data_IF_175284200139
#
_entry.id   IF_175284200139
#
_cell.length_a   1.000
_cell.length_b   1.000
_cell.length_c   1.000
_cell.angle_alpha   90.00
_cell.angle_beta   90.00
_cell.angle_gamma   90.00
#
_symmetry.space_group_name_H-M   'P 1'
#
loop_
_entity.id
_entity.type
_entity.pdbx_description
1 polymer ?
#
# COMPACT_ATOMS: atom_id res chain seq x y z
N UNK A 1 75.38 53.09 -47.13
CA UNK A 1 75.11 54.36 -46.19
C UNK A 1 74.05 54.94 -46.12
N UNK A 2 73.02 55.59 -45.08
CA UNK A 2 72.06 56.35 -45.08
C UNK A 2 70.49 55.82 -45.30
N UNK A 3 70.38 55.33 -44.05
CA UNK A 3 68.51 56.46 -43.14
C UNK A 3 67.66 55.86 -44.73
N UNK A 4 66.05 55.66 -44.64
CA UNK A 4 65.41 55.90 -43.56
C UNK A 4 63.77 55.82 -43.38
N UNK A 5 63.39 55.00 -42.41
CA UNK A 5 61.75 55.32 -42.29
C UNK A 5 61.15 54.01 -42.28
N UNK A 6 60.42 53.38 -41.53
CA UNK A 6 59.59 54.67 -40.49
C UNK A 6 58.29 54.26 -40.96
N UNK A 7 57.27 53.55 -39.69
CA UNK A 7 55.79 53.57 -39.50
C UNK A 7 55.61 52.84 -38.34
N UNK A 8 55.04 53.06 -37.02
CA UNK A 8 54.40 52.73 -36.29
C UNK A 8 53.39 52.14 -36.66
N UNK A 9 52.92 51.10 -36.09
CA UNK A 9 51.05 50.64 -36.27
C UNK A 9 51.05 49.98 -34.83
N UNK A 10 50.28 50.33 -33.64
CA UNK A 10 49.94 49.84 -32.42
C UNK A 10 48.26 48.91 -32.84
N UNK A 11 48.73 47.75 -32.40
CA UNK A 11 47.77 46.80 -32.57
C UNK A 11 47.39 46.39 -30.79
N UNK A 12 46.29 47.26 -30.37
CA UNK A 12 45.42 46.61 -29.02
C UNK A 12 45.35 45.00 -28.82
N UNK A 13 45.81 45.11 -27.19
CA UNK A 13 45.69 43.51 -26.88
C UNK A 13 43.91 43.60 -26.41
N UNK A 14 43.53 42.76 -26.95
CA UNK A 14 42.03 42.62 -26.70
C UNK A 14 41.64 40.97 -25.91
N UNK A 15 41.70 41.36 -24.75
CA UNK A 15 41.20 39.91 -23.69
C UNK A 15 40.19 39.56 -24.15
N UNK A 16 40.42 38.33 -24.67
CA UNK A 16 38.92 37.31 -24.67
C UNK A 16 38.98 36.28 -23.24
N UNK A 17 37.97 37.52 -22.41
CA UNK A 17 37.45 36.38 -21.02
C UNK A 17 36.35 35.62 -21.95
N UNK A 18 37.03 34.36 -21.64
CA UNK A 18 36.47 33.18 -21.77
C UNK A 18 34.94 32.72 -20.81
N UNK A 19 33.90 33.00 -21.48
CA UNK A 19 32.69 32.51 -21.28
C UNK A 19 32.77 31.12 -20.88
N UNK A 20 32.65 30.76 -19.62
CA UNK A 20 32.33 28.84 -18.73
C UNK A 20 30.78 28.95 -19.26
N UNK A 21 30.85 27.75 -20.53
CA UNK A 21 28.97 27.82 -20.44
C UNK A 21 29.08 26.67 -19.45
N UNK A 22 28.12 27.09 -18.22
CA UNK A 22 27.38 25.80 -16.97
C UNK A 22 26.79 24.96 -18.15
N UNK A 23 27.24 23.51 -18.52
CA UNK A 23 26.48 22.94 -18.87
C UNK A 23 25.36 22.33 -17.78
N UNK A 24 24.12 22.81 -18.35
CA UNK A 24 22.77 22.72 -17.39
C UNK A 24 23.14 21.00 -16.70
N UNK A 25 23.25 20.80 -15.83
CA UNK A 25 22.32 18.58 -15.79
C UNK A 25 20.80 18.68 -16.02
N UNK A 26 20.84 18.29 -17.34
CA UNK A 26 19.83 17.85 -17.21
C UNK A 26 19.44 16.89 -15.93
N UNK A 27 18.42 16.66 -15.69
CA UNK A 27 18.44 15.76 -14.57
C UNK A 27 18.26 14.58 -15.01
N UNK A 28 18.95 13.78 -15.05
CA UNK A 28 18.52 12.39 -15.49
C UNK A 28 17.63 11.88 -14.72
N UNK A 29 16.55 11.80 -15.55
CA UNK A 29 15.57 10.67 -15.03
C UNK A 29 15.94 9.49 -15.17
N UNK A 30 16.07 8.94 -14.78
CA UNK A 30 15.77 7.47 -14.73
C UNK A 30 14.63 6.79 -15.34
N UNK A 31 14.64 6.13 -16.52
CA UNK A 31 13.57 5.57 -16.32
C UNK A 31 13.40 4.56 -16.05
N UNK A 32 12.28 3.87 -14.54
CA UNK A 32 12.18 3.17 -13.81
C UNK A 32 11.49 1.70 -14.87
N UNK A 33 12.20 1.03 -15.18
CA UNK A 33 11.31 -0.17 -15.59
C UNK A 33 9.76 -0.19 -15.28
N UNK A 34 8.95 -0.82 -15.82
CA UNK A 34 7.96 -1.45 -15.49
C UNK A 34 7.34 -2.04 -14.44
N UNK A 35 8.09 -3.24 -14.19
CA UNK A 35 8.52 -3.56 -13.52
C UNK A 35 9.08 -3.43 -11.81
N UNK A 36 9.61 -2.56 -11.68
CA UNK A 36 10.41 -1.86 -10.65
C UNK A 36 9.22 -0.64 -9.99
N UNK A 37 8.55 -0.20 -10.60
CA UNK A 37 7.42 0.38 -10.23
C UNK A 37 6.21 -0.15 -9.26
N UNK A 38 6.27 -1.44 -9.82
CA UNK A 38 5.17 -2.43 -9.03
C UNK A 38 6.05 -2.53 -7.14
N UNK A 39 7.11 -2.24 -7.64
CA UNK A 39 7.60 -2.42 -6.14
C UNK A 39 8.12 -1.44 -5.36
N UNK A 40 8.20 0.21 -5.97
CA UNK A 40 8.27 1.03 -4.99
C UNK A 40 6.71 1.82 -4.16
N UNK A 41 7.14 2.07 -3.17
CA UNK A 41 6.18 2.56 -2.34
C UNK A 41 6.22 4.19 -3.04
N UNK A 42 5.15 4.32 -3.58
CA UNK A 42 4.48 5.31 -3.91
C UNK A 42 3.66 6.50 -3.07
N UNK A 43 2.95 6.38 -2.30
CA UNK A 43 2.32 6.74 -1.14
C UNK A 43 3.17 6.74 0.31
N UNK A 44 3.35 8.71 0.51
CA UNK A 44 3.90 8.62 1.34
C UNK A 44 2.92 9.73 2.54
N UNK A 45 2.84 9.03 3.77
CA UNK A 45 1.91 9.48 4.46
C UNK A 45 2.40 10.56 5.59
N UNK A 46 1.69 11.85 5.68
CA UNK A 46 2.45 12.52 6.76
C UNK A 46 1.30 13.39 8.08
N UNK A 47 1.70 13.65 8.64
CA UNK A 47 0.99 14.45 9.41
C UNK A 47 1.20 15.57 10.61
N UNK A 48 0.26 17.15 10.72
CA UNK A 48 0.76 18.28 11.00
C UNK A 48 -0.54 18.29 12.19
N UNK A 49 -0.36 18.29 13.49
CA UNK A 49 -1.27 18.69 14.41
C UNK A 49 -2.65 17.73 13.91
N UNK A 50 -3.59 17.97 12.83
CA UNK A 50 -4.51 17.42 13.11
C UNK A 50 -4.83 17.05 11.67
N UNK A 51 -3.94 17.64 10.40
CA UNK A 51 -3.94 17.92 9.33
C UNK A 51 -2.87 16.00 8.84
N UNK A 52 -3.60 15.14 8.21
CA UNK A 52 -3.09 14.13 7.71
C UNK A 52 -2.89 14.47 5.78
N UNK A 53 -1.87 14.19 5.65
CA UNK A 53 -1.44 14.33 4.19
C UNK A 53 -1.17 13.28 3.54
N UNK A 54 -0.98 12.68 2.49
CA UNK A 54 -0.79 11.21 1.20
C UNK A 54 -0.40 12.48 0.11
N UNK A 55 0.87 11.91 0.00
CA UNK A 55 1.73 12.49 -1.36
C UNK A 55 1.82 11.23 -2.25
N UNK A 56 0.98 11.13 -3.19
CA UNK A 56 1.60 10.37 -4.46
C UNK A 56 2.26 10.68 -5.12
N UNK A 57 3.84 9.99 -5.03
CA UNK A 57 4.76 9.90 -6.02
C UNK A 57 4.50 9.57 -7.81
N UNK A 58 3.18 8.79 -8.37
CA UNK A 58 2.98 7.85 -9.28
C UNK A 58 2.04 9.43 -9.97
N UNK A 59 1.25 9.91 -9.08
CA UNK A 59 0.25 10.90 -9.66
C UNK A 59 0.46 11.89 -9.23
N UNK A 60 1.67 12.51 -9.00
CA UNK A 60 1.84 13.97 -8.78
C UNK A 60 1.06 14.55 -7.43
N UNK A 61 0.22 14.31 -6.80
CA UNK A 61 -1.14 14.62 -6.45
C UNK A 61 -0.69 14.27 -4.90
N UNK A 62 -1.18 16.01 -4.00
CA UNK A 62 -1.22 15.82 -2.70
C UNK A 62 -3.05 15.33 -2.31
N UNK A 63 -3.35 14.40 -1.77
CA UNK A 63 -4.78 14.60 -0.93
C UNK A 63 -4.11 14.93 0.87
N UNK A 64 -5.87 15.21 1.13
CA UNK A 64 -5.48 15.56 2.67
C UNK A 64 -6.73 15.17 3.21
N UNK A 65 -6.90 15.13 4.77
CA UNK A 65 -8.07 15.21 5.68
C UNK A 65 -7.81 15.61 7.19
N UNK A 66 -8.96 16.03 7.64
CA UNK A 66 -8.73 16.48 9.32
C UNK A 66 -8.94 15.45 9.98
N UNK A 67 -8.22 15.23 11.18
CA UNK A 67 -9.31 14.26 12.54
C UNK A 67 -9.87 15.16 13.15
N UNK A 68 -10.38 14.80 14.02
CA UNK A 68 -11.62 15.13 15.02
C UNK A 68 -11.01 15.68 15.87
N UNK A 69 -11.74 16.39 16.45
CA UNK A 69 -11.31 16.77 17.97
C UNK A 69 -10.98 15.54 18.95
N UNK A 70 -9.53 15.26 19.33
CA UNK A 70 -9.19 14.39 20.03
C UNK A 70 -9.01 13.02 19.48
N UNK A 71 -9.46 12.95 18.03
CA UNK A 71 -9.20 11.62 17.21
C UNK A 71 -7.50 11.29 17.53
N UNK A 72 -7.27 10.23 17.73
CA UNK A 72 -5.54 9.73 18.11
C UNK A 72 -5.46 8.56 16.95
N UNK A 73 -4.30 8.66 16.58
CA UNK A 73 -3.92 7.69 15.34
C UNK A 73 -3.17 6.86 15.93
N UNK A 74 -3.51 5.44 16.57
CA UNK A 74 -3.63 3.99 16.94
C UNK A 74 -2.61 3.60 15.39
N UNK A 75 -2.66 4.04 14.38
CA UNK A 75 -1.18 3.12 13.30
C UNK A 75 -1.23 3.92 12.63
N UNK A 76 0.02 4.35 11.71
CA UNK A 76 -0.03 4.08 9.94
C UNK A 76 0.71 3.68 9.33
N UNK A 77 0.54 3.04 8.04
CA UNK A 77 1.73 2.70 7.14
C UNK A 77 1.51 2.74 5.87
N UNK A 78 1.99 2.66 5.15
CA UNK A 78 1.93 2.89 3.35
C UNK A 78 3.11 1.34 2.88
N UNK A 79 2.90 0.84 1.75
CA UNK A 79 3.00 0.38 0.89
C UNK A 79 2.79 0.08 -0.56
N UNK A 80 3.73 0.32 -1.71
CA UNK A 80 3.25 0.54 -2.69
C UNK A 80 2.10 1.46 -3.27
N UNK A 81 1.21 1.26 -3.80
CA UNK A 81 0.05 2.35 -4.19
C UNK A 81 -1.04 2.25 -2.75
N UNK A 82 -0.60 1.97 -1.70
CA UNK A 82 -1.79 1.87 -0.85
C UNK A 82 -1.10 2.86 0.28
N UNK A 83 -1.76 3.40 0.77
CA UNK A 83 -1.73 4.48 2.10
C UNK A 83 -2.95 3.68 3.50
N UNK A 84 -2.61 3.52 4.75
CA UNK A 84 -3.40 3.49 5.45
C UNK A 84 -3.41 4.32 6.80
N UNK A 85 -4.61 4.56 7.51
CA UNK A 85 -4.18 5.41 8.94
C UNK A 85 -5.39 4.64 9.73
N UNK A 86 -5.26 4.07 10.81
CA UNK A 86 -6.20 3.60 11.79
C UNK A 86 -6.19 4.96 13.18
N UNK A 87 -7.29 4.96 13.30
CA UNK A 87 -7.50 5.73 14.77
C UNK A 87 -8.46 5.56 15.74
N UNK A 88 -8.89 6.00 16.70
CA UNK A 88 -9.85 5.71 17.41
C UNK A 88 -11.23 5.59 17.20
N UNK A 89 -11.41 6.54 15.96
CA UNK A 89 -12.82 6.24 15.37
C UNK A 89 -13.12 6.09 14.17
N UNK A 90 -12.24 5.70 13.23
CA UNK A 90 -12.33 5.33 11.67
C UNK A 90 -10.65 4.55 11.28
N UNK A 91 -10.67 4.13 10.37
CA UNK A 91 -10.05 3.50 8.90
C UNK A 91 -9.98 4.78 7.70
N UNK A 92 -8.69 5.00 8.01
CA UNK A 92 -8.60 6.09 6.33
C UNK A 92 -7.76 5.51 5.74
N UNK A 93 -8.39 5.02 4.27
CA UNK A 93 -7.31 4.85 3.50
C UNK A 93 -7.53 5.61 1.87
N UNK A 94 -6.02 5.26 1.40
CA UNK A 94 -5.78 6.13 0.45
C UNK A 94 -5.01 5.61 -0.66
N UNK A 95 -5.56 5.02 -1.92
CA UNK A 95 -4.85 4.37 -2.77
C UNK A 95 -4.01 5.67 -3.70
N UNK A 96 -3.27 5.33 -4.54
CA UNK A 96 -2.91 6.07 -5.74
C UNK A 96 -3.82 6.03 -7.15
N UNK A 97 -3.34 7.88 -6.97
CA UNK A 97 -4.30 8.36 -7.67
C UNK A 97 -5.76 8.99 -7.34
N UNK A 98 -6.03 8.62 -6.22
CA UNK A 98 -7.46 9.07 -5.05
C UNK A 98 -7.24 9.60 -4.18
N UNK A 99 -7.93 10.06 -3.34
CA UNK A 99 -8.32 10.73 -2.21
C UNK A 99 -8.44 9.89 -1.02
N UNK A 100 -8.39 10.12 0.58
CA UNK A 100 -8.74 9.70 1.41
C UNK A 100 -10.33 9.18 1.40
N UNK A 101 -10.52 8.03 1.67
CA UNK A 101 -11.39 7.13 2.09
C UNK A 101 -11.54 6.59 4.00
N UNK A 102 -12.84 7.12 3.73
CA UNK A 102 -13.34 7.14 5.57
C UNK A 102 -13.83 5.78 5.57
N UNK A 103 -13.68 4.64 6.61
CA UNK A 103 -14.66 3.91 7.37
C UNK A 103 -14.82 4.25 9.03
N UNK A 104 -15.70 4.63 9.51
CA UNK A 104 -16.11 4.71 10.88
C UNK A 104 -16.43 3.19 11.28
N UNK A 105 -15.96 3.48 12.37
CA UNK A 105 -15.95 2.08 13.39
C UNK A 105 -17.26 2.55 14.03
N UNK A 106 -18.05 1.31 14.24
CA UNK A 106 -20.05 1.51 14.97
C UNK A 106 -19.25 1.33 16.16
N UNK A 107 -20.53 1.95 16.98
CA UNK A 107 -21.15 2.09 18.40
C UNK A 107 -20.21 0.59 19.29
N UNK A 108 -19.43 0.85 20.28
CA UNK A 108 -18.65 -0.44 21.12
C UNK A 108 -18.12 -1.04 20.15
N UNK A 109 -17.90 -0.65 19.48
CA UNK A 109 -16.48 -1.78 18.17
C UNK A 109 -14.91 -0.80 18.51
N UNK A 110 -14.42 -1.84 18.87
CA UNK A 110 -12.91 -2.14 19.18
C UNK A 110 -12.50 -1.06 17.93
N UNK A 111 -11.15 -0.63 17.78
CA UNK A 111 -10.73 0.03 17.14
C UNK A 111 -9.40 -1.09 16.60
N UNK A 112 -9.06 -1.18 15.73
CA UNK A 112 -7.88 -1.70 14.92
C UNK A 112 -6.96 -1.44 15.52
N UNK A 113 -5.68 -1.85 16.20
CA UNK A 113 -4.43 -1.03 16.46
C UNK A 113 -3.40 -1.42 15.54
N UNK A 114 -3.60 -2.27 14.53
CA UNK A 114 -2.60 -2.85 13.21
C UNK A 114 -3.65 -3.23 12.39
N UNK A 115 -2.91 -2.93 11.13
CA UNK A 115 -3.12 -3.34 9.91
C UNK A 115 -1.83 -3.85 9.10
N UNK A 116 -2.06 -5.35 8.07
CA UNK A 116 -1.10 -5.68 6.99
C UNK A 116 -1.55 -4.63 5.93
N UNK A 117 -0.78 -3.75 5.31
CA UNK A 117 -0.44 -2.90 3.94
C UNK A 117 0.37 -3.46 3.12
N UNK A 118 -0.15 -3.94 1.77
CA UNK A 118 0.60 -4.54 0.72
C UNK A 118 0.15 -3.51 -0.68
N UNK A 119 1.05 -3.91 -1.74
CA UNK A 119 1.07 -3.01 -2.42
C UNK A 119 -0.54 -2.74 -3.11
N UNK A 120 -1.26 -3.68 -3.33
CA UNK A 120 -2.88 -3.52 -4.18
C UNK A 120 -3.95 -3.85 -2.87
N UNK A 121 -3.37 -4.26 -1.64
CA UNK A 121 -4.66 -4.75 -0.57
C UNK A 121 -3.99 -3.89 0.57
N UNK A 122 -4.73 -3.95 1.24
CA UNK A 122 -4.58 -4.03 3.01
C UNK A 122 -5.63 -4.70 3.52
N UNK A 123 -5.46 -5.41 4.79
CA UNK A 123 -6.24 -6.08 6.03
C UNK A 123 -6.28 -5.57 7.23
N UNK A 124 -7.16 -5.65 7.91
CA UNK A 124 -6.84 -5.44 9.32
C UNK A 124 -8.77 -5.82 10.19
N UNK A 125 -8.54 -6.20 11.08
CA UNK A 125 -9.78 -6.60 11.56
C UNK A 125 -10.24 -6.03 13.06
N UNK A 126 -11.59 -5.67 13.16
CA UNK A 126 -11.89 -5.48 15.09
C UNK A 126 -12.08 -6.27 15.47
N UNK A 127 -13.08 -6.15 16.80
CA UNK A 127 -13.38 -7.42 17.33
C UNK A 127 -14.80 -7.93 16.66
N UNK A 128 -15.22 -7.06 15.15
CA UNK A 128 -16.78 -7.41 15.23
C UNK A 128 -16.70 -7.12 13.88
N UNK A 129 -15.80 -6.87 12.57
CA UNK A 129 -15.44 -7.12 11.37
C UNK A 129 -14.03 -7.34 10.76
N UNK A 130 -14.02 -8.27 9.68
CA UNK A 130 -12.89 -7.80 8.84
C UNK A 130 -13.08 -6.56 8.02
N UNK A 131 -12.01 -5.76 7.90
CA UNK A 131 -11.81 -4.96 7.02
C UNK A 131 -10.86 -4.96 5.75
N UNK A 132 -10.95 -4.68 4.53
CA UNK A 132 -9.70 -4.70 3.47
C UNK A 132 -10.17 -3.31 2.85
N UNK A 133 -8.88 -2.57 2.50
CA UNK A 133 -9.01 -1.77 1.75
C UNK A 133 -8.08 -1.73 0.68
N UNK A 134 -8.73 -1.55 -1.12
CA UNK A 134 -7.86 -2.40 -2.02
C UNK A 134 -7.05 -1.06 -2.99
N UNK A 135 -6.41 -0.68 -3.99
CA UNK A 135 -5.64 -0.26 -5.03
C UNK A 135 -7.31 0.59 -5.99
N UNK A 136 -8.63 -0.04 -5.73
CA UNK A 136 -9.43 1.13 -6.20
C UNK A 136 -9.79 1.74 -5.88
N UNK A 137 -9.41 2.35 -4.19
CA UNK A 137 -9.95 3.38 -3.38
C UNK A 137 -11.08 2.42 -2.69
N UNK A 138 -11.33 1.70 -2.08
CA UNK A 138 -12.59 1.07 -1.83
C UNK A 138 -12.56 0.32 -0.42
N UNK A 139 -13.48 0.76 0.41
CA UNK A 139 -13.48 -0.09 2.15
C UNK A 139 -14.38 -1.25 1.18
N UNK A 140 -13.87 -2.52 1.69
CA UNK A 140 -14.88 -3.86 1.59
C UNK A 140 -14.48 -4.28 3.35
N UNK A 141 -15.82 -4.99 3.90
CA UNK A 141 -16.46 -5.19 4.94
C UNK A 141 -16.82 -6.37 4.94
N UNK A 142 -16.32 -7.74 5.82
CA UNK A 142 -17.67 -8.73 6.26
C UNK A 142 -17.82 -8.72 7.67
N UNK A 143 -18.58 -8.89 8.46
CA UNK A 143 -19.10 -9.00 9.78
C UNK A 143 -18.80 -10.05 10.21
N UNK A 144 -18.46 -10.00 11.84
CA UNK A 144 -18.26 -11.34 12.48
C UNK A 144 -19.97 -11.81 13.01
N UNK A 145 -20.04 -13.06 13.27
CA UNK A 145 -20.91 -13.76 13.64
C UNK A 145 -21.18 -13.69 14.87
N UNK A 146 -21.47 -13.85 15.98
CA UNK A 146 -21.45 -13.88 17.42
C UNK A 146 -20.57 -15.06 18.04
N UNK A 147 -19.43 -14.46 18.85
CA UNK A 147 -18.28 -15.42 19.00
C UNK A 147 -17.04 -15.36 18.19
N UNK A 148 -17.18 -15.15 16.69
CA UNK A 148 -16.73 -15.44 15.84
C UNK A 148 -15.12 -14.19 16.25
N UNK A 149 -14.04 -14.80 15.86
CA UNK A 149 -13.31 -13.98 16.87
C UNK A 149 -11.72 -13.99 15.33
N UNK A 150 -11.01 -13.12 15.50
CA UNK A 150 -9.88 -12.43 15.01
C UNK A 150 -8.78 -13.56 15.04
N UNK A 151 -8.41 -14.77 14.14
CA UNK A 151 -7.11 -15.54 14.39
C UNK A 151 -5.59 -15.43 13.99
N UNK A 152 -5.93 -14.94 12.60
CA UNK A 152 -4.69 -14.58 11.69
C UNK A 152 -5.25 -13.22 10.49
N UNK A 153 -3.98 -12.61 10.28
CA UNK A 153 -4.18 -11.41 9.34
C UNK A 153 -2.80 -11.56 8.72
N UNK A 154 -2.70 -12.39 7.04
CA UNK A 154 -1.80 -12.05 5.96
C UNK A 154 -2.25 -11.14 5.05
N UNK A 155 -0.98 -11.14 3.96
CA UNK A 155 -0.87 -9.73 3.11
C UNK A 155 0.31 -10.54 2.26
N UNK A 156 -0.09 -10.65 1.15
CA UNK A 156 1.16 -10.17 -0.04
C UNK A 156 0.39 -9.01 -1.21
N UNK A 157 1.52 -8.74 -1.94
CA UNK A 157 1.14 -7.91 -2.86
C UNK A 157 -0.07 -7.08 -3.81
N UNK A 158 -1.52 -8.12 -3.25
CA UNK A 158 -2.25 -8.56 -4.10
C UNK A 158 -3.44 -8.94 -3.38
N UNK A 159 -3.28 -9.98 -2.29
CA UNK A 159 -3.92 -11.13 -2.05
C UNK A 159 -3.91 -11.01 -0.25
N UNK A 160 -5.34 -10.76 -0.35
CA UNK A 160 -5.68 -10.24 1.73
C UNK A 160 -5.95 -11.49 2.00
N UNK A 161 -5.65 -11.61 3.56
CA UNK A 161 -6.09 -12.57 4.18
C UNK A 161 -6.42 -12.15 5.51
N UNK A 162 -7.99 -12.44 6.52
CA UNK A 162 -8.09 -12.03 7.19
C UNK A 162 -9.23 -13.48 7.68
N UNK A 163 -8.07 -14.05 8.65
CA UNK A 163 -8.67 -15.94 9.02
C UNK A 163 -9.61 -15.00 10.38
N UNK A 164 -10.43 -16.30 10.66
CA UNK A 164 -10.94 -16.07 11.81
C UNK A 164 -11.21 -17.47 12.90
N UNK A 165 -11.81 -17.55 13.92
CA UNK A 165 -11.72 -19.35 14.36
C UNK A 165 -13.38 -20.18 13.54
N UNK A 166 -13.91 -19.28 12.90
CA UNK A 166 -15.01 -20.01 12.24
C UNK A 166 -14.92 -19.99 10.66
N UNK A 167 -14.20 -18.84 9.63
CA UNK A 167 -13.66 -19.29 8.03
C UNK A 167 -12.55 -18.04 7.77
N UNK A 168 -12.04 -18.27 7.00
CA UNK A 168 -11.50 -17.27 6.33
C UNK A 168 -11.93 -16.54 5.29
N UNK A 169 -11.49 -15.35 4.94
CA UNK A 169 -12.03 -14.18 4.42
C UNK A 169 -11.01 -13.62 3.72
N UNK A 170 -10.95 -14.29 2.31
CA UNK A 170 -9.82 -13.67 1.03
C UNK A 170 -10.36 -12.49 0.83
N UNK A 171 -9.08 -11.35 0.20
CA UNK A 171 -9.34 -10.06 -0.09
C UNK A 171 -8.64 -10.15 -1.77
N UNK A 172 -8.79 -9.37 -2.80
CA UNK A 172 -8.23 -9.23 -3.55
C UNK A 172 -9.16 -8.06 -4.58
N UNK A 173 -7.39 -7.13 -5.21
CA UNK A 173 -8.41 -6.36 -5.91
C UNK A 173 -9.55 -5.31 -6.81
N UNK A 174 -9.72 -6.98 -7.75
CA UNK A 174 -10.64 -6.56 -8.55
C UNK A 174 -12.34 -7.25 -8.10
N UNK A 175 -12.58 -8.29 -7.23
CA UNK A 175 -13.50 -8.39 -6.54
C UNK A 175 -14.26 -7.51 -4.94
N UNK A 176 -15.27 -6.93 -4.91
CA UNK A 176 -15.61 -5.42 -4.63
C UNK A 176 -16.70 -6.64 -2.96
N UNK A 177 -15.84 -7.26 -2.74
CA UNK A 177 -15.74 -8.56 -1.31
C UNK A 177 -14.90 -9.19 -0.74
N UNK A 178 -14.83 -9.58 0.44
CA UNK A 178 -14.40 -10.60 0.88
C UNK A 178 -15.11 -11.79 0.36
N UNK A 179 -14.38 -13.13 -0.23
CA UNK A 179 -14.50 -14.22 -0.67
C UNK A 179 -14.23 -14.81 0.65
N UNK A 180 -15.03 -15.90 0.93
CA UNK A 180 -15.73 -17.06 2.45
C UNK A 180 -14.75 -18.16 1.80
N UNK A 181 -14.43 -18.54 3.29
CA UNK A 181 -14.49 -20.39 2.77
C UNK A 181 -14.70 -20.74 4.66
N UNK A 182 -15.84 -21.39 4.55
CA UNK A 182 -15.92 -21.86 5.94
C UNK A 182 -14.95 -22.90 6.30
N UNK A 183 -14.40 -22.78 7.49
CA UNK A 183 -13.89 -23.89 8.35
C UNK A 183 -15.24 -24.96 9.31
N UNK A 184 -14.46 -25.97 9.71
CA UNK A 184 -15.43 -27.39 10.04
C UNK A 184 -15.37 -26.86 11.11
N UNK A 185 -16.38 -27.89 11.75
CA UNK A 185 -16.04 -27.89 13.48
C UNK A 185 -14.63 -28.59 13.97
N UNK A 186 -13.49 -27.77 15.23
CA UNK A 186 -12.82 -28.45 15.25
C UNK A 186 -11.38 -28.41 14.22
N UNK A 187 -11.66 -27.83 13.16
CA UNK A 187 -10.78 -27.45 12.05
C UNK A 187 -9.69 -26.29 12.59
N UNK A 188 -8.70 -26.57 12.89
CA UNK A 188 -7.90 -25.87 13.46
C UNK A 188 -6.81 -25.11 12.48
N UNK A 189 -6.27 -23.94 12.22
CA UNK A 189 -5.47 -23.40 10.99
C UNK A 189 -4.29 -23.67 11.78
N UNK A 190 -3.28 -24.61 11.08
CA UNK A 190 -1.67 -24.86 11.37
C UNK A 190 -0.60 -23.95 11.19
N UNK A 191 -1.04 -23.39 9.57
CA UNK A 191 -0.31 -22.24 8.83
C UNK A 191 -0.89 -21.43 8.23
N UNK A 192 -0.17 -20.27 7.68
CA UNK A 192 -1.04 -19.45 6.97
C UNK A 192 0.28 -18.29 6.13
N UNK A 193 0.14 -18.55 5.00
CA UNK A 193 1.22 -18.10 4.02
C UNK A 193 0.55 -16.94 3.05
N UNK A 194 1.25 -15.90 2.60
CA UNK A 194 0.52 -15.09 2.13
C UNK A 194 2.20 -14.48 0.52
N UNK A 195 1.76 -15.00 -0.42
CA UNK A 195 2.94 -14.41 -1.29
C UNK A 195 1.82 -14.13 -2.99
N UNK A 196 2.46 -12.69 -2.95
CA UNK A 196 1.83 -11.79 -4.15
C UNK A 196 0.24 -11.78 -4.71
N UNK A 197 -0.19 -12.51 -5.37
CA UNK A 197 -1.53 -12.85 -5.37
C UNK A 197 -1.98 -14.34 -4.54
N UNK A 198 -1.30 -15.10 -4.21
CA UNK A 198 -2.21 -16.04 -3.68
C UNK A 198 -1.65 -16.22 -1.61
N UNK A 199 -2.88 -16.91 -1.17
CA UNK A 199 -2.90 -17.11 0.08
C UNK A 199 -3.11 -18.27 0.29
N UNK A 200 -2.49 -19.26 0.80
CA UNK A 200 -2.41 -20.79 1.48
C UNK A 200 -2.43 -20.70 2.93
N UNK A 201 -3.47 -21.20 3.69
CA UNK A 201 -4.08 -22.11 4.70
C UNK A 201 -3.92 -23.70 4.65
N UNK A 202 -2.79 -23.81 5.54
CA UNK A 202 -3.08 -25.21 5.58
C UNK A 202 -3.57 -25.16 7.09
N UNK A 203 -4.83 -26.13 7.38
CA UNK A 203 -5.30 -26.50 8.25
C UNK A 203 -4.98 -28.12 8.98
N UNK A 204 -5.67 -28.73 10.01
CA UNK A 204 -5.57 -30.24 10.43
C UNK A 204 -6.35 -31.14 9.62
N UNK A 205 -6.95 -30.67 8.36
CA UNK A 205 -8.05 -31.35 7.44
C UNK A 205 -7.41 -31.00 6.37
N UNK A 206 -7.24 -30.21 5.69
CA UNK A 206 -6.75 -29.55 4.34
C UNK A 206 -6.40 -28.26 3.69
N UNK A 207 -5.66 -28.14 2.55
CA UNK A 207 -4.69 -27.47 1.93
C UNK A 207 -6.34 -26.15 1.56
N UNK A 208 -6.02 -24.86 1.71
CA UNK A 208 -7.04 -24.07 0.69
C UNK A 208 -6.42 -22.80 0.25
N UNK A 209 -6.53 -22.51 -0.70
CA UNK A 209 -5.96 -21.93 -1.66
C UNK A 209 -6.52 -20.60 -2.30
N UNK A 210 -6.82 -19.22 -1.70
CA UNK A 210 -6.89 -18.33 -2.56
C UNK A 210 -6.44 -17.71 -2.99
N UNK A 211 -7.06 -17.37 -4.60
CA UNK A 211 -6.18 -16.88 -5.98
C UNK A 211 -6.87 -15.64 -5.90
N UNK A 212 -6.18 -14.43 -5.89
CA UNK A 212 -7.02 -13.13 -5.85
C UNK A 212 -6.74 -12.43 -7.23
N UNK A 213 -6.33 -13.15 -8.22
CA UNK A 213 -6.69 -13.30 -9.49
C UNK A 213 -8.19 -13.34 -10.39
N UNK A 214 -8.25 -14.21 -9.52
CA UNK A 214 -9.90 -15.25 -9.53
C UNK A 214 -10.94 -14.62 -8.34
N UNK A 215 -10.61 -14.12 -7.67
CA UNK A 215 -11.18 -14.17 -6.09
C UNK A 215 -12.12 -15.20 -5.77
N UNK A 216 -11.21 -16.25 -5.98
CA UNK A 216 -12.00 -18.05 -5.33
C UNK A 216 -11.20 -18.44 -4.76
N UNK A 217 -11.63 -19.32 -3.90
CA UNK A 217 -11.09 -20.47 -2.66
C UNK A 217 -10.65 -21.67 -3.75
N UNK A 218 -9.93 -22.06 -3.77
CA UNK A 218 -9.28 -23.72 -4.11
C UNK A 218 -9.46 -24.53 -2.63
N UNK A 219 -9.69 -25.72 -2.60
CA UNK A 219 -9.53 -27.09 -1.65
C UNK A 219 -8.53 -27.65 -2.07
N UNK A 220 -7.52 -28.39 -1.35
CA UNK A 220 -7.24 -29.72 -1.65
C UNK A 220 -7.04 -30.44 -0.56
N UNK A 221 -7.93 -31.58 -0.32
CA UNK A 221 -8.34 -32.14 0.33
C UNK A 221 -6.80 -33.24 0.75
N UNK A 222 -6.41 -33.35 2.74
CA UNK A 222 -5.46 -33.95 2.90
C UNK A 222 -5.96 -35.90 2.70
N UNK A 223 -5.07 -36.68 2.05
CA UNK A 223 -5.39 -37.87 2.48
C UNK A 223 -4.41 -38.36 4.08
N UNK A 224 -5.58 -38.14 4.80
CA UNK A 224 -5.09 -38.68 6.04
C UNK A 224 -5.15 -40.36 6.26
N UNK A 225 -3.42 -40.57 6.19
CA UNK A 225 -3.40 -42.17 6.44
C UNK A 225 -4.20 -42.53 7.71
N UNK A 226 -4.48 -43.68 7.17
CA UNK A 226 -5.40 -44.63 7.97
C UNK A 226 -5.03 -44.48 9.64
#
# INVERSE_FOLDING_TARGET
>A
MRRRGGRSTWVRVIGAIGWLLVVGSAGAQVPLLPDELERIDVIALEHDGRDLFAFDALAGRRSSIRLEVDEEILWEGSRGRIGLVLTDRRALGVASGGGFQELRYRLQETPATVALVEDRVAVLATDRRALGFVVSGEWVQKRFTPGEEPAALRAGAAAGLVATNRRLLGLAPGPRRLAEMPLDVREVIESVNAQDTLVTVRTNRRILVFSAVQGLWGEERRQLDP
#
